data_IF_656101376305
#
_entry.id   IF_656101376305
#
_cell.length_a   1.000
_cell.length_b   1.000
_cell.length_c   1.000
_cell.angle_alpha   90.00
_cell.angle_beta   90.00
_cell.angle_gamma   90.00
#
_symmetry.space_group_name_H-M   'P 1'
#
loop_
_entity.id
_entity.type
_entity.pdbx_description
1 polymer ?
#
# COMPACT_ATOMS: atom_id res chain seq x y z
N UNK A 1 34.10 8.96 33.12
CA UNK A 1 32.64 7.40 33.82
C UNK A 1 31.34 8.56 33.80
N UNK A 2 31.20 8.20 32.64
CA UNK A 2 29.80 8.95 32.34
C UNK A 2 29.17 7.90 31.70
N UNK A 3 28.22 7.43 32.54
CA UNK A 3 26.85 6.33 32.34
C UNK A 3 26.38 6.70 30.72
N UNK A 4 26.00 5.82 30.03
CA UNK A 4 24.92 6.07 28.70
C UNK A 4 23.66 5.29 29.39
N UNK A 5 22.63 6.20 29.29
CA UNK A 5 21.49 5.90 29.67
C UNK A 5 20.63 4.91 28.60
N UNK A 6 20.23 4.15 28.67
CA UNK A 6 19.80 2.97 27.76
C UNK A 6 17.99 3.73 27.53
N UNK A 7 17.69 4.39 26.77
CA UNK A 7 16.47 4.36 26.49
C UNK A 7 15.55 3.04 26.48
N UNK A 8 14.76 2.14 27.59
CA UNK A 8 14.55 1.01 27.35
C UNK A 8 12.59 1.87 26.88
N UNK A 9 12.55 1.07 25.43
CA UNK A 9 11.05 1.45 24.79
C UNK A 9 10.11 0.38 25.59
N UNK A 10 9.55 0.69 26.70
CA UNK A 10 8.48 -0.72 27.37
C UNK A 10 7.54 -1.10 26.11
N UNK A 11 7.45 -2.16 26.15
CA UNK A 11 6.51 -3.00 25.41
C UNK A 11 5.30 -2.56 26.51
N UNK A 12 4.25 -1.97 26.51
CA UNK A 12 3.10 -2.06 27.24
C UNK A 12 1.63 -2.03 26.41
N UNK A 13 0.88 -2.67 26.81
CA UNK A 13 -0.62 -2.48 26.92
C UNK A 13 -1.16 -2.72 25.60
N UNK A 14 -2.36 -3.38 25.45
CA UNK A 14 -3.36 -3.79 24.68
C UNK A 14 -4.25 -2.62 24.86
N UNK A 15 -4.17 -0.92 24.19
CA UNK A 15 -5.03 -0.19 24.61
C UNK A 15 -5.24 0.27 22.99
N UNK A 16 -6.69 0.71 23.02
CA UNK A 16 -7.32 1.38 21.58
C UNK A 16 -7.45 1.30 20.65
N UNK A 17 -8.10 0.89 19.24
CA UNK A 17 -8.15 0.46 18.81
C UNK A 17 -8.02 1.39 17.23
N UNK A 18 -6.44 2.13 18.07
CA UNK A 18 -5.90 2.94 16.96
C UNK A 18 -4.45 2.90 17.01
N UNK A 19 -3.64 2.30 17.89
CA UNK A 19 -2.03 1.93 17.40
C UNK A 19 -2.62 1.01 16.72
N UNK A 20 -1.36 1.10 15.79
CA UNK A 20 -0.82 0.32 14.49
C UNK A 20 -0.12 -0.74 14.80
N UNK A 21 -0.24 -1.92 14.45
CA UNK A 21 0.55 -3.34 14.60
C UNK A 21 1.74 -3.45 14.76
N UNK A 22 2.66 -2.54 15.55
CA UNK A 22 3.88 -2.78 15.39
C UNK A 22 5.25 -1.12 15.06
N UNK A 23 6.26 -1.10 14.92
CA UNK A 23 6.94 0.15 15.31
C UNK A 23 7.29 0.66 13.67
N UNK A 24 6.82 2.12 13.88
CA UNK A 24 7.04 3.27 12.54
C UNK A 24 8.91 3.55 12.53
N UNK A 25 9.11 3.29 11.35
CA UNK A 25 10.40 3.69 10.93
C UNK A 25 10.13 4.52 9.77
N UNK A 26 10.77 5.80 10.41
CA UNK A 26 10.60 7.16 9.82
C UNK A 26 11.78 7.24 8.36
N UNK A 27 11.06 7.07 7.23
CA UNK A 27 12.16 7.45 6.04
C UNK A 27 11.35 7.91 4.75
N UNK A 28 12.13 8.99 4.53
CA UNK A 28 11.92 9.88 3.60
C UNK A 28 11.01 11.23 4.22
N UNK A 29 11.15 11.04 5.19
CA UNK A 29 9.79 11.71 5.96
C UNK A 29 8.50 11.05 6.30
N UNK A 30 8.36 9.93 6.35
CA UNK A 30 7.13 8.96 5.74
C UNK A 30 6.98 8.30 7.30
N UNK A 31 6.13 7.97 8.08
CA UNK A 31 6.18 7.20 9.05
C UNK A 31 5.78 6.22 8.78
N UNK A 32 6.84 4.86 8.25
CA UNK A 32 6.41 3.60 7.40
C UNK A 32 6.39 2.50 8.94
N UNK A 33 5.67 1.86 8.85
CA UNK A 33 5.56 0.98 9.84
C UNK A 33 5.94 -0.30 9.15
N UNK A 34 6.73 -1.04 10.36
CA UNK A 34 7.22 -2.52 10.34
C UNK A 34 6.59 -3.19 10.99
N UNK A 35 5.73 -3.98 10.65
CA UNK A 35 5.00 -5.05 11.19
C UNK A 35 5.40 -6.98 10.39
N UNK A 36 4.61 -7.39 10.54
CA UNK A 36 4.75 -8.98 10.12
C UNK A 36 3.17 -8.86 8.98
N UNK A 37 2.89 -9.69 8.06
CA UNK A 37 1.87 -9.57 7.48
C UNK A 37 0.37 -10.09 8.06
N UNK A 38 1.05 -11.17 9.27
CA UNK A 38 0.20 -11.43 9.86
C UNK A 38 -0.54 -10.51 11.16
N UNK A 39 0.19 -9.86 11.74
CA UNK A 39 -0.13 -8.78 12.40
C UNK A 39 -1.08 -7.86 11.82
N UNK A 40 -0.76 -7.29 10.26
CA UNK A 40 -1.27 -6.14 9.80
C UNK A 40 -2.35 -6.35 9.20
N UNK A 41 -2.51 -7.98 9.04
CA UNK A 41 -4.25 -8.59 8.54
C UNK A 41 -4.95 -8.46 9.81
N UNK A 42 -4.52 -8.84 11.03
CA UNK A 42 -5.19 -8.95 11.77
C UNK A 42 -6.18 -7.53 12.38
N UNK A 43 -4.78 -6.41 12.18
CA UNK A 43 -5.34 -4.98 12.42
C UNK A 43 -6.42 -4.18 11.57
N UNK A 44 -6.34 -4.82 10.01
CA UNK A 44 -7.09 -4.76 9.17
C UNK A 44 -8.36 -5.48 8.77
N UNK A 45 -8.57 -6.29 9.80
CA UNK A 45 -9.99 -7.04 10.04
C UNK A 45 -10.65 -6.98 11.48
N UNK A 46 -9.71 -6.63 12.41
CA UNK A 46 -10.49 -5.32 13.63
C UNK A 46 -11.01 -4.03 12.66
N UNK A 47 -10.26 -3.58 12.18
CA UNK A 47 -10.47 -2.30 12.01
C UNK A 47 -12.06 -2.08 10.95
N UNK A 48 -11.91 -3.33 10.11
CA UNK A 48 -13.37 -3.73 9.08
C UNK A 48 -14.66 -4.08 10.01
N UNK A 49 -14.35 -4.91 10.81
CA UNK A 49 -15.44 -5.33 11.79
C UNK A 49 -15.99 -3.87 12.81
N UNK A 50 -14.90 -3.33 13.17
CA UNK A 50 -15.33 -2.08 14.15
C UNK A 50 -15.66 -0.94 12.99
N UNK A 51 -15.60 -1.34 12.05
CA UNK A 51 -15.89 0.30 10.56
C UNK A 51 -14.70 1.05 10.89
N UNK A 52 -13.76 1.40 11.46
CA UNK A 52 -13.29 2.36 11.51
C UNK A 52 -12.14 2.48 10.02
N UNK A 53 -11.68 3.80 9.56
CA UNK A 53 -11.00 3.52 8.46
C UNK A 53 -9.70 3.12 8.49
N UNK A 54 -9.24 2.56 7.65
CA UNK A 54 -7.92 2.44 7.28
C UNK A 54 -7.12 2.94 5.89
N UNK A 55 -6.26 4.24 5.27
CA UNK A 55 -5.88 4.12 4.41
C UNK A 55 -4.69 3.93 4.03
N UNK A 56 -4.59 2.94 3.11
CA UNK A 56 -2.91 1.68 3.70
C UNK A 56 -2.34 2.24 1.71
N UNK A 57 -1.06 2.71 1.90
CA UNK A 57 -0.36 2.59 1.18
C UNK A 57 0.73 2.10 1.24
N UNK A 58 1.59 1.24 -0.23
CA UNK A 58 2.46 0.38 -0.19
C UNK A 58 3.65 1.08 -0.24
N UNK A 59 4.17 1.62 0.81
CA UNK A 59 6.14 2.50 0.03
C UNK A 59 7.26 2.10 -0.42
N UNK A 60 6.98 1.98 -1.40
CA UNK A 60 8.84 1.52 -2.23
C UNK A 60 9.67 2.83 -2.77
N UNK A 61 10.54 3.24 -3.20
CA UNK A 61 11.62 3.81 -3.73
C UNK A 61 10.73 4.79 -4.53
N UNK A 62 9.78 4.43 -5.46
CA UNK A 62 8.98 5.63 -6.29
C UNK A 62 7.99 6.47 -5.10
N UNK A 63 7.47 5.16 -4.16
CA UNK A 63 6.48 6.20 -3.68
C UNK A 63 7.16 7.01 -2.57
N UNK A 64 8.23 7.16 -2.11
CA UNK A 64 9.24 7.97 -1.52
C UNK A 64 9.37 9.47 -2.15
N UNK A 65 9.95 8.88 -3.09
CA UNK A 65 9.96 9.81 -4.04
C UNK A 65 8.39 11.26 -4.80
N UNK A 66 8.07 10.31 -5.23
CA UNK A 66 6.89 10.91 -5.97
C UNK A 66 5.70 11.64 -5.04
N UNK A 67 5.66 11.32 -3.79
CA UNK A 67 4.46 11.27 -2.71
C UNK A 67 5.51 12.50 -1.69
N UNK A 68 6.30 12.98 -2.12
CA UNK A 68 6.84 13.97 -0.61
C UNK A 68 5.80 15.37 -0.42
N UNK A 69 5.11 16.00 -1.94
CA UNK A 69 4.27 16.51 -1.29
C UNK A 69 3.00 16.06 -0.84
N UNK A 70 3.01 14.66 -0.35
CA UNK A 70 1.35 14.73 0.24
C UNK A 70 1.69 13.63 1.74
N UNK A 71 3.14 13.98 1.86
CA UNK A 71 3.81 13.48 3.29
C UNK A 71 3.08 14.05 4.66
N UNK A 72 2.67 15.01 4.80
CA UNK A 72 2.21 15.82 6.20
C UNK A 72 0.55 15.53 6.14
N UNK A 73 0.25 14.62 5.29
CA UNK A 73 -1.68 13.95 4.97
C UNK A 73 -1.37 12.47 5.05
N UNK A 74 -0.47 12.13 4.62
CA UNK A 74 -0.13 11.08 5.19
C UNK A 74 0.31 10.57 6.70
N UNK A 75 0.19 11.56 7.87
CA UNK A 75 0.06 11.52 9.28
C UNK A 75 -0.92 11.21 10.12
N UNK A 76 -2.43 11.24 9.06
CA UNK A 76 -3.38 11.18 9.97
C UNK A 76 -4.00 10.03 10.24
N UNK A 77 -4.74 9.84 11.08
CA UNK A 77 -4.66 8.44 11.94
C UNK A 77 -4.90 7.42 11.57
N UNK A 78 -5.88 7.61 10.43
CA UNK A 78 -6.54 6.56 9.42
C UNK A 78 -5.33 6.10 8.52
N UNK A 79 -4.29 6.47 8.18
CA UNK A 79 -3.44 5.95 7.68
C UNK A 79 -2.54 5.23 7.99
N UNK A 80 -2.12 3.72 7.06
CA UNK A 80 -0.89 2.86 7.17
C UNK A 80 0.04 3.03 6.03
N UNK A 81 0.88 3.24 6.08
CA UNK A 81 2.26 3.02 5.17
C UNK A 81 3.12 2.13 5.37
N UNK A 82 2.97 0.48 5.05
CA UNK A 82 3.62 -0.30 5.25
C UNK A 82 5.07 -0.36 4.25
N UNK A 83 6.05 -1.16 4.19
CA UNK A 83 6.99 -1.37 3.22
C UNK A 83 6.96 -2.33 1.91
N UNK A 84 6.99 -1.53 0.90
CA UNK A 84 7.20 -2.52 -0.37
C UNK A 84 8.61 -2.29 -1.07
N UNK A 85 9.38 -3.96 -0.57
CA UNK A 85 10.19 -3.72 -1.56
C UNK A 85 12.00 -3.57 -1.06
N UNK A 86 12.93 -3.78 -1.53
CA UNK A 86 13.82 -4.03 -0.97
C UNK A 86 14.83 -3.25 -0.91
N UNK A 87 14.35 -2.25 -1.42
CA UNK A 87 15.16 -0.79 -1.47
C UNK A 87 14.60 0.03 -0.30
N UNK A 88 13.62 -0.30 0.48
CA UNK A 88 12.77 0.34 1.24
C UNK A 88 13.93 -0.62 2.99
N UNK A 89 13.87 -1.66 2.77
CA UNK A 89 14.65 -2.11 3.93
C UNK A 89 16.62 -1.98 3.94
N UNK A 90 16.62 -1.78 2.67
CA UNK A 90 18.38 -0.95 2.34
C UNK A 90 18.35 0.44 3.16
N UNK A 91 17.61 1.44 2.47
CA UNK A 91 17.47 2.59 3.45
C UNK A 91 17.40 2.50 5.17
N UNK A 92 16.18 1.73 5.57
CA UNK A 92 16.61 1.66 6.82
C UNK A 92 17.62 1.12 7.33
N UNK A 93 18.03 0.14 6.98
CA UNK A 93 19.23 -0.20 7.41
C UNK A 93 20.02 0.41 7.38
N UNK A 94 20.22 1.28 6.48
CA UNK A 94 21.52 1.91 6.45
C UNK A 94 21.35 3.66 7.52
N UNK A 95 20.20 4.03 7.37
CA UNK A 95 19.72 4.97 8.49
C UNK A 95 19.51 4.59 10.06
N UNK A 96 18.99 3.82 10.31
CA UNK A 96 18.63 2.99 11.69
C UNK A 96 19.10 1.95 12.10
N UNK A 97 19.91 1.28 10.64
CA UNK A 97 21.06 -0.46 11.23
C UNK A 97 19.19 -1.15 11.88
N UNK A 98 18.63 -1.49 11.40
CA UNK A 98 17.57 -2.07 11.20
C UNK A 98 16.60 -2.58 9.83
N UNK A 99 15.95 -3.55 9.66
CA UNK A 99 15.01 -3.84 8.53
C UNK A 99 13.83 -3.28 9.04
N UNK A 100 12.77 -3.67 8.33
CA UNK A 100 11.21 -4.23 8.49
C UNK A 100 11.27 -5.74 9.11
N UNK A 101 10.48 -5.39 9.73
CA UNK A 101 9.72 -6.65 10.12
C UNK A 101 9.20 -7.89 9.08
N UNK A 102 8.20 -7.51 7.88
CA UNK A 102 7.85 -7.97 6.57
C UNK A 102 8.13 -6.98 5.44
N UNK A 103 8.05 -7.82 4.15
CA UNK A 103 7.85 -6.71 3.03
C UNK A 103 6.40 -7.12 2.95
N UNK A 104 4.95 -5.88 2.89
CA UNK A 104 3.94 -6.10 2.61
C UNK A 104 3.80 -5.20 1.28
N UNK A 105 3.47 -6.09 0.31
CA UNK A 105 3.45 -5.56 -0.92
C UNK A 105 1.77 -5.96 -1.43
N UNK A 106 1.06 -5.08 -1.85
CA UNK A 106 -0.36 -5.00 -2.18
C UNK A 106 -0.32 -6.43 -3.11
N UNK A 107 0.48 -6.77 -3.78
CA UNK A 107 0.18 -8.32 -4.85
C UNK A 107 0.28 -9.78 -3.80
N UNK A 108 0.88 -9.41 -2.27
CA UNK A 108 0.77 -10.83 -1.54
C UNK A 108 -0.50 -10.02 -1.12
N UNK A 109 -0.09 -9.11 -0.01
CA UNK A 109 -1.36 -8.56 1.21
C UNK A 109 -2.97 -9.02 0.72
N UNK A 110 -3.27 -8.96 -0.32
CA UNK A 110 -4.53 -8.57 -0.56
C UNK A 110 -4.85 -9.90 -1.17
N UNK A 111 -3.98 -10.68 -1.43
CA UNK A 111 -4.57 -12.51 -1.85
C UNK A 111 -4.38 -13.17 -0.32
N UNK A 112 -3.43 -12.44 0.21
CA UNK A 112 -3.20 -13.10 1.97
C UNK A 112 -4.73 -12.62 2.89
N UNK A 113 -5.43 -11.85 2.11
CA UNK A 113 -6.94 -11.22 3.18
C UNK A 113 -7.65 -11.83 2.75
N UNK A 114 -7.84 -12.64 1.57
CA UNK A 114 -8.78 -12.92 1.22
C UNK A 114 -9.22 -14.80 1.36
N UNK A 115 -8.10 -15.10 1.40
CA UNK A 115 -7.35 -16.29 1.89
C UNK A 115 -8.34 -16.45 3.48
N UNK A 116 -7.21 -15.53 4.02
CA UNK A 116 -7.80 -15.65 6.00
C UNK A 116 -9.06 -14.95 6.42
N UNK A 117 -9.59 -14.40 5.41
CA UNK A 117 -10.96 -13.90 5.76
C UNK A 117 -12.23 -14.76 5.94
N UNK A 118 -12.59 -14.54 7.19
CA UNK A 118 -13.58 -16.09 7.32
C UNK A 118 -14.79 -16.31 6.67
N UNK A 119 -15.42 -14.75 5.95
CA UNK A 119 -16.28 -14.54 5.03
C UNK A 119 -16.11 -13.61 3.34
N UNK A 120 -16.67 -14.14 3.03
CA UNK A 120 -16.32 -13.20 0.97
C UNK A 120 -16.42 -11.95 1.67
N UNK A 121 -15.67 -11.22 1.27
CA UNK A 121 -14.89 -9.49 1.03
C UNK A 121 -15.59 -8.84 0.38
N UNK A 122 -16.28 -7.76 0.38
CA UNK A 122 -16.60 -7.36 -0.99
C UNK A 122 -16.09 -6.21 -1.48
N UNK A 123 -15.63 -5.79 -2.76
CA UNK A 123 -13.98 -5.14 -2.82
C UNK A 123 -15.00 -4.23 -4.23
N UNK A 124 -14.79 -3.30 -4.15
CA UNK A 124 -15.13 -2.32 -5.23
C UNK A 124 -13.57 -1.85 -5.96
N UNK A 125 -13.50 -2.47 -7.24
CA UNK A 125 -12.37 -1.82 -7.97
C UNK A 125 -12.09 -0.51 -9.21
N UNK A 126 -11.08 0.31 -8.41
CA UNK A 126 -10.71 1.42 -9.21
C UNK A 126 -9.87 2.07 -9.81
N UNK A 127 -9.71 1.91 -10.91
CA UNK A 127 -9.04 2.55 -11.81
C UNK A 127 -8.51 1.03 -13.07
N UNK A 128 -7.13 1.29 -12.89
CA UNK A 128 -6.98 -0.16 -14.54
C UNK A 128 -7.14 0.45 -15.83
N UNK A 129 -6.62 0.14 -16.87
CA UNK A 129 -7.45 0.12 -18.39
C UNK A 129 -8.75 -0.71 -18.40
N UNK A 130 -9.40 0.34 -19.71
CA UNK A 130 -10.60 -0.51 -20.06
C UNK A 130 -10.68 -1.69 -19.63
N UNK A 131 -11.65 -2.86 -19.30
CA UNK A 131 -11.53 -4.05 -19.31
C UNK A 131 -10.69 -4.90 -18.57
N UNK A 132 -9.77 -3.91 -17.89
CA UNK A 132 -8.89 -4.88 -16.45
C UNK A 132 -9.80 -5.11 -15.14
N UNK A 133 -10.24 -4.06 -15.06
CA UNK A 133 -11.13 -4.30 -13.95
C UNK A 133 -12.36 -5.82 -13.69
N UNK A 134 -12.63 -6.07 -15.16
CA UNK A 134 -13.54 -7.55 -15.63
C UNK A 134 -13.01 -8.60 -15.03
N UNK A 135 -11.57 -8.42 -15.60
CA UNK A 135 -11.16 -9.17 -15.50
C UNK A 135 -10.75 -9.97 -13.86
N UNK A 136 -9.74 -8.56 -13.75
CA UNK A 136 -9.49 -8.79 -12.21
C UNK A 136 -10.43 -8.97 -11.43
N UNK A 137 -11.87 -8.52 -11.35
CA UNK A 137 -13.08 -9.10 -10.85
C UNK A 137 -13.60 -10.74 -10.99
N UNK A 138 -12.98 -11.40 -12.07
CA UNK A 138 -13.33 -12.46 -12.27
C UNK A 138 -12.66 -13.23 -11.97
N UNK A 139 -11.02 -12.91 -11.34
CA UNK A 139 -10.21 -13.92 -10.42
C UNK A 139 -10.22 -13.71 -9.27
N UNK A 140 -10.13 -12.48 -8.79
CA UNK A 140 -11.57 -12.35 -7.05
C UNK A 140 -12.30 -13.16 -7.11
N UNK A 141 -13.45 -13.33 -8.05
CA UNK A 141 -14.32 -14.18 -7.24
C UNK A 141 -14.31 -15.44 -7.74
N UNK A 142 -13.97 -16.04 -8.86
CA UNK A 142 -13.90 -17.20 -9.09
C UNK A 142 -12.51 -17.96 -8.37
N UNK A 143 -11.52 -17.56 -8.11
CA UNK A 143 -10.17 -17.99 -7.97
C UNK A 143 -10.03 -17.37 -6.68
N UNK A 144 -10.45 -16.51 -5.71
CA UNK A 144 -10.13 -16.31 -4.33
C UNK A 144 -11.45 -16.29 -3.59
N UNK A 145 -12.56 -16.28 -4.39
CA UNK A 145 -13.66 -16.90 -3.41
C UNK A 145 -14.45 -15.20 -2.80
N UNK A 146 -14.13 -14.05 -3.49
CA UNK A 146 -14.36 -12.61 -2.76
C UNK A 146 -15.97 -11.98 -3.36
N UNK A 147 -16.42 -10.92 -3.38
CA UNK A 147 -17.69 -10.64 -4.31
C UNK A 147 -16.77 -9.20 -4.75
N UNK A 148 -17.04 -8.78 -5.94
CA UNK A 148 -16.77 -8.09 -6.99
C UNK A 148 -18.36 -7.36 -6.84
N UNK A 149 -18.68 -5.91 -6.11
CA UNK A 149 -19.85 -4.82 -5.72
C UNK A 149 -20.05 -3.85 -7.07
N UNK A 150 -18.30 -3.73 -7.40
CA UNK A 150 -18.81 -2.39 -8.12
C UNK A 150 -17.28 -2.22 -8.94
N UNK A 151 -17.38 -1.43 -9.89
CA UNK A 151 -15.56 -1.59 -10.49
C UNK A 151 -15.90 0.13 -11.48
N UNK A 152 -14.91 0.53 -11.73
CA UNK A 152 -14.69 2.07 -12.49
C UNK A 152 -13.35 2.04 -13.13
N UNK A 153 -13.62 1.88 -14.54
CA UNK A 153 -12.08 2.17 -15.02
C UNK A 153 -11.09 3.56 -14.46
N UNK A 154 -9.53 3.60 -14.94
CA UNK A 154 -9.33 4.78 -14.59
C UNK A 154 -9.45 6.05 -15.74
N UNK A 155 -10.10 5.75 -16.56
CA UNK A 155 -10.07 6.76 -18.13
C UNK A 155 -11.72 7.24 -18.42
N UNK A 156 -12.45 6.39 -18.92
CA UNK A 156 -13.48 6.98 -19.53
C UNK A 156 -14.67 6.66 -18.75
N UNK A 157 -14.79 5.93 -17.86
CA UNK A 157 -15.76 5.88 -17.02
C UNK A 157 -15.12 6.80 -15.54
N UNK A 158 -14.23 6.67 -14.92
CA UNK A 158 -13.77 7.75 -14.13
C UNK A 158 -13.78 8.85 -14.35
N UNK A 159 -13.59 9.53 -15.64
CA UNK A 159 -14.09 10.91 -16.16
C UNK A 159 -15.42 11.04 -16.35
N UNK A 160 -16.55 10.25 -16.90
CA UNK A 160 -17.68 10.48 -16.46
C UNK A 160 -18.36 10.71 -15.38
N UNK A 161 -17.84 9.56 -14.70
CA UNK A 161 -18.64 9.27 -12.76
C UNK A 161 -18.52 10.67 -12.31
N UNK A 162 -17.17 11.64 -12.26
CA UNK A 162 -17.27 12.64 -11.88
C UNK A 162 -17.40 12.76 -10.50
N UNK A 163 -18.14 13.51 -9.49
CA UNK A 163 -18.30 13.69 -8.26
C UNK A 163 -19.38 12.75 -7.61
N UNK A 164 -20.21 11.87 -8.55
CA UNK A 164 -20.99 11.00 -8.35
C UNK A 164 -20.32 9.87 -7.86
N UNK A 165 -18.58 9.32 -7.84
CA UNK A 165 -18.38 8.15 -7.81
C UNK A 165 -18.27 7.80 -6.64
N UNK A 166 -17.69 8.94 -5.62
CA UNK A 166 -17.15 8.48 -4.07
C UNK A 166 -18.80 7.96 -3.58
N UNK A 167 -20.23 8.70 -3.87
CA UNK A 167 -21.35 8.42 -3.53
C UNK A 167 -21.78 6.81 -4.26
N UNK A 168 -21.32 6.82 -5.57
CA UNK A 168 -21.37 5.34 -6.00
C UNK A 168 -20.68 4.19 -5.27
N UNK A 169 -19.47 4.34 -5.04
CA UNK A 169 -17.95 3.50 -4.21
C UNK A 169 -19.32 3.71 -2.61
N UNK A 170 -19.92 3.99 -2.17
CA UNK A 170 -20.11 4.15 -0.93
C UNK A 170 -21.64 3.34 -0.54
N UNK A 171 -22.49 3.45 -1.70
CA UNK A 171 -23.92 2.88 -1.62
C UNK A 171 -23.82 1.16 -2.17
N UNK A 172 -22.35 1.29 -2.93
CA UNK A 172 -22.15 -0.58 -2.96
C UNK A 172 -21.80 -1.61 -2.07
N UNK A 173 -21.79 -0.75 -0.62
CA UNK A 173 -21.85 -1.50 0.92
C UNK A 173 -20.37 -2.52 0.78
N UNK A 174 -19.01 -1.70 -0.34
CA UNK A 174 -17.75 -2.31 -0.01
C UNK A 174 -17.33 -2.36 0.62
N UNK A 175 -16.56 -3.60 1.50
CA UNK A 175 -15.80 -3.75 2.46
C UNK A 175 -13.97 -2.72 2.24
N UNK A 176 -13.58 -3.21 1.02
CA UNK A 176 -12.32 -2.47 0.43
C UNK A 176 -12.57 -2.02 -0.71
N UNK A 177 -11.91 -1.19 -0.95
CA UNK A 177 -11.78 -0.04 -2.10
C UNK A 177 -10.15 -0.60 -2.75
N UNK A 178 -9.85 -1.50 -4.11
CA UNK A 178 -8.62 -1.05 -4.65
C UNK A 178 -8.60 0.40 -5.46
N UNK A 179 -8.24 0.99 -5.50
CA UNK A 179 -7.40 2.14 -6.34
C UNK A 179 -6.20 1.83 -7.11
N UNK A 180 -6.46 1.38 -7.85
CA UNK A 180 -5.02 1.50 -8.98
C UNK A 180 -5.04 2.55 -10.28
N UNK A 181 -4.35 3.66 -9.77
CA UNK A 181 -4.09 4.56 -10.20
C UNK A 181 -2.62 5.21 -10.59
N UNK A 182 -1.63 4.64 -9.86
CA UNK A 182 -0.50 4.60 -9.90
C UNK A 182 0.29 5.31 -8.65
N UNK A 183 1.32 5.69 -8.52
CA UNK A 183 1.89 7.11 -7.74
C UNK A 183 2.37 8.01 -8.31
N UNK A 184 1.91 9.18 -8.10
CA UNK A 184 1.01 10.16 -6.97
C UNK A 184 -0.11 9.82 -6.78
N UNK A 185 -0.77 9.50 -7.78
CA UNK A 185 -2.29 9.88 -8.45
C UNK A 185 -3.04 9.16 -7.20
N UNK A 186 -3.38 8.30 -7.11
CA UNK A 186 -4.05 6.77 -6.09
C UNK A 186 -4.14 7.68 -5.02
N UNK A 187 -2.92 7.69 -4.71
CA UNK A 187 -2.42 8.53 -2.92
C UNK A 187 -3.26 9.83 -3.16
N UNK A 188 -3.05 10.70 -4.29
CA UNK A 188 -3.68 11.89 -4.01
C UNK A 188 -5.44 11.90 -3.55
N UNK A 189 -5.78 10.77 -4.57
CA UNK A 189 -7.13 10.79 -4.99
C UNK A 189 -8.11 9.98 -3.53
N UNK A 190 -6.92 8.73 -3.09
CA UNK A 190 -7.86 8.46 -1.85
C UNK A 190 -7.93 9.43 -0.62
N UNK A 191 -6.59 10.71 -0.34
CA UNK A 191 -6.08 11.52 0.41
C UNK A 191 -7.60 13.02 0.28
N UNK A 192 -7.50 13.04 -0.89
CA UNK A 192 -8.68 14.04 -1.18
C UNK A 192 -10.09 13.36 -0.62
N UNK A 193 -10.57 12.10 -1.02
CA UNK A 193 -11.40 11.36 -0.47
C UNK A 193 -12.17 11.10 0.66
N UNK A 194 -10.97 10.62 1.32
CA UNK A 194 -10.78 10.27 2.64
C UNK A 194 -11.97 10.49 3.74
N UNK A 195 -12.37 11.84 4.00
CA UNK A 195 -13.50 11.75 4.49
C UNK A 195 -14.85 11.43 3.85
N UNK A 196 -14.58 11.63 2.77
CA UNK A 196 -16.29 11.33 1.93
C UNK A 196 -16.64 9.63 1.79
N UNK A 197 -15.12 8.73 1.82
CA UNK A 197 -15.15 7.58 1.54
C UNK A 197 -15.64 6.78 3.18
N UNK A 198 -16.98 6.35 2.40
CA UNK A 198 -18.08 5.37 3.68
C UNK A 198 -16.91 3.68 3.78
N UNK A 199 -15.92 3.52 2.93
CA UNK A 199 -15.58 2.53 2.52
C UNK A 199 -14.53 2.31 3.96
N UNK A 200 -14.60 0.72 4.73
CA UNK A 200 -13.59 0.96 5.75
C UNK A 200 -12.33 0.81 5.25
N UNK A 201 -11.83 -0.15 4.51
CA UNK A 201 -10.60 -0.37 4.01
C UNK A 201 -10.21 -0.10 2.47
N UNK A 202 -9.25 1.39 2.43
CA UNK A 202 -9.09 1.51 1.38
C UNK A 202 -7.73 1.48 1.05
N UNK A 203 -7.24 0.87 -0.48
CA UNK A 203 -5.55 0.39 -0.71
C UNK A 203 -5.37 1.34 -2.21
N UNK A 204 -3.96 1.92 -1.78
CA UNK A 204 -3.51 2.26 -2.98
C UNK A 204 -2.65 1.20 -3.40
N UNK A 205 -2.96 0.59 -4.22
CA UNK A 205 -2.58 -1.22 -4.86
C UNK A 205 -1.80 -0.61 -5.84
N UNK A 206 -1.58 0.48 -6.84
CA UNK A 206 -0.66 0.57 -8.23
C UNK A 206 -1.46 -0.43 -9.49
N UNK A 207 -0.08 -1.42 -9.84
CA UNK A 207 -0.21 -2.20 -10.64
C UNK A 207 -1.09 -4.02 -10.25
N UNK A 208 -1.77 -3.74 -9.55
CA UNK A 208 -2.41 -4.98 -8.79
C UNK A 208 -3.61 -5.65 -9.58
N UNK A 209 -3.86 -4.77 -10.21
CA UNK A 209 -5.42 -5.35 -11.22
C UNK A 209 -4.60 -5.36 -12.78
N UNK A 210 -3.72 -5.27 -12.75
CA UNK A 210 -2.84 -5.68 -14.22
C UNK A 210 -2.59 -7.08 -13.66
N UNK A 211 -1.59 -7.92 -12.67
CA UNK A 211 -1.52 -8.84 -12.33
C UNK A 211 -2.76 -9.26 -12.21
N UNK A 212 -3.90 -9.25 -11.10
CA UNK A 212 -4.98 -9.76 -11.51
C UNK A 212 -5.64 -10.35 -12.46
N UNK A 213 -5.68 -9.54 -13.93
CA UNK A 213 -6.02 -9.81 -14.39
C UNK A 213 -5.58 -10.70 -16.02
N UNK A 214 -4.36 -10.58 -15.18
CA UNK A 214 -3.02 -11.35 -16.16
C UNK A 214 -2.76 -10.31 -16.99
N UNK A 215 -3.27 -9.00 -17.55
CA UNK A 215 -2.16 -8.06 -18.43
C UNK A 215 -0.70 -8.02 -18.08
N UNK A 216 -0.35 -7.80 -16.58
CA UNK A 216 0.80 -7.76 -15.99
C UNK A 216 1.27 -9.18 -15.42
N UNK A 217 2.50 -9.87 -16.12
CA UNK A 217 3.30 -10.94 -15.64
C UNK A 217 4.22 -10.81 -13.96
N UNK A 218 3.88 -11.85 -13.43
CA UNK A 218 4.53 -11.59 -11.87
C UNK A 218 5.79 -12.34 -12.43
N UNK A 219 6.71 -11.99 -11.43
CA UNK A 219 7.93 -12.55 -11.38
C UNK A 219 7.94 -14.08 -10.82
N UNK A 220 8.72 -14.92 -11.95
CA UNK A 220 8.71 -16.64 -10.93
C UNK A 220 9.03 -16.55 -9.78
N UNK A 221 8.43 -17.31 -9.01
CA UNK A 221 8.94 -17.65 -7.40
C UNK A 221 10.34 -17.35 -6.86
N UNK A 222 11.12 -18.22 -7.89
CA UNK A 222 12.44 -18.20 -7.40
C UNK A 222 13.16 -16.65 -7.33
N UNK A 223 12.33 -15.86 -8.49
CA UNK A 223 12.91 -14.58 -8.76
C UNK A 223 12.51 -13.72 -7.60
N UNK A 224 11.57 -14.13 -7.08
CA UNK A 224 10.81 -13.34 -5.77
C UNK A 224 11.36 -13.79 -4.72
N UNK A 225 11.74 -14.92 -4.16
CA UNK A 225 12.17 -15.57 -2.68
C UNK A 225 13.71 -14.70 -3.06
N UNK A 226 14.20 -14.70 -3.92
CA UNK A 226 16.02 -13.88 -4.50
C UNK A 226 15.53 -11.84 -4.37
N UNK A 227 14.27 -11.31 -4.10
CA UNK A 227 14.04 -10.55 -4.08
C UNK A 227 14.53 -9.47 -5.28
N UNK A 228 14.69 -10.19 -6.65
CA UNK A 228 15.01 -9.86 -7.91
C UNK A 228 13.71 -9.49 -8.97
N UNK A 229 12.35 -9.32 -8.22
CA UNK A 229 11.19 -8.96 -8.96
C UNK A 229 11.77 -7.35 -9.32
N UNK A 230 12.19 -6.44 -8.63
CA UNK A 230 12.60 -4.78 -9.54
C UNK A 230 13.23 -5.55 -10.75
N UNK A 231 14.20 -6.56 -10.98
CA UNK A 231 15.25 -6.76 -12.04
C UNK A 231 14.28 -7.34 -12.96
N UNK A 232 13.65 -8.21 -12.86
CA UNK A 232 12.59 -9.01 -13.97
C UNK A 232 11.95 -7.95 -14.19
N UNK A 233 11.29 -6.82 -13.63
CA UNK A 233 10.39 -6.19 -14.07
C UNK A 233 11.31 -5.17 -15.13
N UNK A 234 12.31 -4.53 -14.54
CA UNK A 234 13.15 -3.75 -15.26
C UNK A 234 13.65 -4.11 -16.89
N UNK A 235 13.44 -5.38 -16.64
CA UNK A 235 14.24 -6.67 -18.20
C UNK A 235 13.09 -6.79 -19.06
N UNK A 236 12.07 -6.39 -18.69
CA UNK A 236 9.92 -6.90 -19.25
C UNK A 236 10.36 -4.95 -19.97
N UNK A 237 10.26 -3.99 -18.84
CA UNK A 237 9.96 -3.00 -19.33
C UNK A 237 10.98 -1.74 -19.17
N UNK A 238 12.37 -1.90 -19.58
CA UNK A 238 13.55 -1.11 -19.38
C UNK A 238 12.87 0.52 -19.85
N UNK A 239 12.53 0.75 -20.90
CA UNK A 239 12.18 2.55 -20.94
C UNK A 239 11.90 2.88 -20.52
N UNK A 240 10.26 2.38 -19.44
CA UNK A 240 9.78 2.47 -18.33
C UNK A 240 10.45 3.34 -17.11
N UNK A 241 11.24 1.53 -17.02
CA UNK A 241 11.66 1.53 -15.23
C UNK A 241 12.94 2.15 -15.24
N UNK A 242 13.91 2.37 -16.03
CA UNK A 242 15.11 2.69 -16.20
C UNK A 242 15.53 3.79 -15.58
N UNK A 243 14.80 5.18 -15.51
CA UNK A 243 14.67 6.37 -15.30
C UNK A 243 14.35 6.20 -13.65
N UNK A 244 13.35 5.41 -13.13
CA UNK A 244 13.37 4.55 -12.00
C UNK A 244 14.27 4.38 -10.83
N UNK A 245 15.04 3.18 -11.59
CA UNK A 245 15.75 2.45 -10.94
C UNK A 245 17.18 3.10 -10.86
N UNK A 246 17.51 4.36 -11.63
CA UNK A 246 18.47 5.00 -11.59
C UNK A 246 18.39 6.28 -11.33
N UNK A 247 17.73 7.28 -11.56
CA UNK A 247 17.63 9.17 -11.00
C UNK A 247 17.11 9.08 -9.74
N UNK A 248 16.00 8.37 -9.71
CA UNK A 248 14.66 8.46 -8.66
C UNK A 248 15.49 7.43 -7.70
N UNK A 249 16.21 6.76 -8.05
CA UNK A 249 16.97 5.68 -6.60
C UNK A 249 17.86 7.13 -6.04
N UNK A 250 18.65 7.54 -6.80
CA UNK A 250 19.45 8.69 -6.18
C UNK A 250 18.65 9.78 -5.24
N UNK A 251 17.50 10.21 -5.22
CA UNK A 251 17.14 11.40 -5.19
C UNK A 251 16.04 10.33 -3.92
N UNK A 252 15.60 9.18 -4.24
CA UNK A 252 15.19 8.50 -2.78
C UNK A 252 16.24 8.00 -1.45
N UNK A 253 17.59 7.93 -1.70
CA UNK A 253 18.34 7.83 -1.11
C UNK A 253 18.81 8.99 -0.55
N UNK A 254 18.85 9.85 -1.44
CA UNK A 254 19.27 11.49 -1.32
C UNK A 254 17.86 12.35 0.27
N UNK A 255 16.53 12.03 -0.05
CA UNK A 255 15.47 12.26 0.49
C UNK A 255 15.52 11.66 2.30
N UNK A 256 16.30 10.32 1.68
CA UNK A 256 16.18 9.22 3.26
C UNK A 256 17.55 10.12 4.25
N UNK A 257 18.23 10.02 3.51
CA UNK A 257 19.45 10.92 4.36
C UNK A 257 19.24 12.35 5.09
N UNK A 258 18.76 12.71 4.37
CA UNK A 258 18.28 14.62 4.35
C UNK A 258 17.10 14.47 5.53
N UNK A 259 16.18 13.68 5.41
CA UNK A 259 15.16 13.48 6.32
C UNK A 259 15.55 12.87 7.43
N UNK A 260 16.79 12.14 7.36
CA UNK A 260 17.61 11.31 8.82
C UNK A 260 16.42 9.93 9.71
N UNK A 261 16.61 10.73 11.03
CA UNK A 261 15.91 9.78 11.94
C UNK A 261 14.02 10.35 12.33
N UNK A 262 14.28 11.70 11.77
CA UNK A 262 12.80 12.42 12.00
C UNK A 262 11.65 12.43 11.13
N UNK A 263 10.20 12.44 11.68
CA UNK A 263 9.52 12.92 11.15
C UNK A 263 9.21 14.37 11.33
N UNK A 264 8.80 14.93 10.11
CA UNK A 264 8.76 16.27 9.78
C UNK A 264 7.86 16.63 10.95
#
# INVERSE_FOLDING_TARGET
MMQGQRVDVETTGIASGNTPPGVVIALGGFPVLSTTQEAFALDLFHALAARQPRRVFFANTNFIVQCQALRMRMREPSVRIVNDGIGMDLAARLIHGRRFAGNLNGTDLIPYLCRESAQPLKFFLLGGRPGVGKTAAATLTGTLGQQVVGMCDGYGEFAAAGQGLTERINRSGADMLLVAFGNPLQERWILDHSHALGVPLVFGVGALLDFLSGTAKRAPEWVRRLHLEWMYRLLNEPRRLLKRYSWDLLVFFRSCLRAGKQLP
#
